data_IF_565033062525
#
_entry.id   IF_565033062525
#
_cell.length_a   1.000
_cell.length_b   1.000
_cell.length_c   1.000
_cell.angle_alpha   90.00
_cell.angle_beta   90.00
_cell.angle_gamma   90.00
#
_symmetry.space_group_name_H-M   'P 1'
#
loop_
_entity.id
_entity.type
_entity.pdbx_description
1 polymer ?
#
# COMPACT_ATOMS: atom_id res chain seq x y z
N UNK A 1 -12.61 8.99 -1.73
CA UNK A 1 -11.93 9.33 -0.92
C UNK A 1 -12.57 9.90 0.30
N UNK A 2 -12.07 9.24 1.52
CA UNK A 2 -13.01 8.99 2.78
C UNK A 2 -11.92 9.84 3.83
N UNK A 3 -12.31 10.87 4.27
CA UNK A 3 -11.64 11.72 5.39
C UNK A 3 -11.20 11.14 6.37
N UNK A 4 -12.26 10.71 7.28
CA UNK A 4 -12.54 9.42 7.85
C UNK A 4 -11.69 8.58 8.12
N UNK A 5 -11.52 7.85 6.84
CA UNK A 5 -10.71 6.52 6.55
C UNK A 5 -9.49 7.18 6.63
N UNK A 6 -8.79 8.20 6.38
CA UNK A 6 -7.60 8.96 5.82
C UNK A 6 -7.34 9.43 7.48
N UNK A 7 -7.84 9.83 8.45
CA UNK A 7 -7.55 9.90 9.63
C UNK A 7 -7.44 9.32 10.55
N UNK A 8 -7.93 8.23 10.17
CA UNK A 8 -8.15 6.58 11.36
C UNK A 8 -6.33 6.15 10.87
N UNK A 9 -6.19 6.07 9.58
CA UNK A 9 -4.59 5.64 8.89
C UNK A 9 -3.53 6.43 9.59
N UNK A 10 -3.72 7.53 9.31
CA UNK A 10 -2.60 8.72 10.07
C UNK A 10 -2.81 7.92 11.51
N UNK A 11 -3.68 8.27 12.61
CA UNK A 11 -3.30 8.35 13.46
C UNK A 11 -2.98 7.00 14.19
N UNK A 12 -2.90 5.76 13.71
CA UNK A 12 -2.57 4.42 14.06
C UNK A 12 -1.41 4.47 13.51
N UNK A 13 -0.68 5.27 12.39
CA UNK A 13 0.31 5.05 11.77
C UNK A 13 1.63 5.94 12.79
N UNK A 14 0.36 6.96 13.21
CA UNK A 14 1.64 8.03 14.03
C UNK A 14 1.72 7.13 15.96
N UNK A 15 1.27 6.69 15.78
CA UNK A 15 0.51 6.18 17.51
C UNK A 15 1.65 4.46 17.49
N UNK A 16 2.45 4.69 16.57
CA UNK A 16 3.00 3.37 16.08
C UNK A 16 2.27 1.78 15.75
N UNK A 17 1.27 2.30 15.50
CA UNK A 17 0.50 0.90 14.84
C UNK A 17 0.85 0.84 13.44
N UNK A 18 0.25 -0.63 13.41
CA UNK A 18 0.59 -0.73 11.82
C UNK A 18 -0.38 -0.44 10.93
N UNK A 19 0.27 0.27 9.89
CA UNK A 19 -0.91 -0.07 8.54
C UNK A 19 -0.70 -0.90 7.16
N UNK A 20 -1.41 -1.50 7.14
CA UNK A 20 -1.04 -2.42 5.84
C UNK A 20 -2.54 -2.36 4.57
N UNK A 21 -2.07 -3.22 3.46
CA UNK A 21 -2.73 -3.09 2.69
C UNK A 21 -2.07 -4.20 1.21
N UNK A 22 -3.42 -4.96 0.66
CA UNK A 22 -2.67 -5.46 -0.66
C UNK A 22 -3.68 -5.30 -1.70
N UNK A 23 -3.27 -5.68 -2.94
CA UNK A 23 -3.70 -5.54 -4.60
C UNK A 23 -4.05 -4.09 -4.24
N UNK A 24 -5.15 -4.16 -4.88
CA UNK A 24 -6.15 -2.79 -4.50
C UNK A 24 -6.02 -1.88 -3.82
N UNK A 25 -5.93 -2.58 -2.28
CA UNK A 25 -6.31 -2.01 -1.21
C UNK A 25 -5.18 -0.59 -0.65
N UNK A 26 -4.01 -0.61 -1.50
CA UNK A 26 -3.30 0.73 -0.95
C UNK A 26 -4.12 2.04 -2.07
N UNK A 27 -5.34 1.40 -2.87
CA UNK A 27 -6.16 2.70 -2.97
C UNK A 27 -6.35 3.72 -1.82
N UNK A 28 -6.40 2.96 -0.49
CA UNK A 28 -6.39 4.17 0.44
C UNK A 28 -5.56 4.92 0.86
N UNK A 29 -4.57 4.14 1.07
CA UNK A 29 -3.37 5.14 1.28
C UNK A 29 -2.44 6.27 0.48
N UNK A 30 -2.89 6.58 -0.92
CA UNK A 30 -2.97 7.81 -2.01
C UNK A 30 -3.10 9.25 -1.51
N UNK A 31 -3.97 9.52 -0.34
CA UNK A 31 -4.38 10.58 0.24
C UNK A 31 -4.32 11.08 1.41
N UNK A 32 -4.01 10.33 2.38
CA UNK A 32 -3.09 10.22 3.89
C UNK A 32 -2.51 10.85 3.85
N UNK A 33 -2.44 12.03 4.62
CA UNK A 33 -0.66 12.77 4.77
C UNK A 33 -0.80 12.59 6.75
N UNK A 34 0.31 12.64 7.07
CA UNK A 34 0.73 12.76 7.99
C UNK A 34 0.99 14.11 8.73
N UNK A 35 0.85 14.06 10.00
CA UNK A 35 0.81 15.61 10.95
C UNK A 35 1.94 16.72 10.11
N UNK A 36 2.68 16.77 9.70
CA UNK A 36 3.71 17.44 8.87
C UNK A 36 3.55 17.40 7.94
N UNK A 37 2.85 17.52 7.02
CA UNK A 37 2.03 17.80 5.81
C UNK A 37 2.27 16.91 4.72
N UNK A 38 2.98 16.09 5.22
CA UNK A 38 4.04 14.61 3.79
C UNK A 38 2.43 13.75 3.90
N UNK A 39 2.64 13.37 2.24
CA UNK A 39 1.64 11.90 2.26
C UNK A 39 1.93 10.77 2.65
N UNK A 40 1.41 10.24 3.78
CA UNK A 40 1.59 9.16 4.28
C UNK A 40 3.26 8.09 3.72
N UNK A 41 2.77 7.86 2.39
CA UNK A 41 3.27 6.79 1.75
C UNK A 41 4.94 7.73 0.92
N UNK A 42 5.04 8.66 1.05
CA UNK A 42 6.15 9.63 0.78
C UNK A 42 7.36 9.06 1.10
N UNK A 43 8.56 8.77 0.82
CA UNK A 43 9.85 8.45 1.06
C UNK A 43 9.10 6.87 1.25
N UNK A 44 8.53 6.46 1.38
CA UNK A 44 8.24 4.84 1.45
C UNK A 44 8.26 3.57 0.59
N UNK A 45 9.03 2.74 0.85
CA UNK A 45 8.74 1.75 0.00
C UNK A 45 7.73 0.92 -0.08
N UNK A 46 6.54 0.62 -1.21
CA UNK A 46 5.29 0.43 -1.09
C UNK A 46 5.38 -0.92 -2.39
N UNK A 47 3.98 -1.56 -2.20
CA UNK A 47 4.22 -2.21 -3.51
C UNK A 47 2.35 -2.26 -3.49
N UNK A 48 1.72 -2.86 -4.97
CA UNK A 48 0.33 -2.57 -4.51
C UNK A 48 -0.06 -3.56 -6.38
N UNK A 49 -1.46 -3.38 -6.63
CA UNK A 49 -0.99 -3.85 -7.83
C UNK A 49 -0.60 -3.07 -9.06
N UNK A 50 0.00 -3.48 -9.70
CA UNK A 50 0.56 -3.46 -10.89
C UNK A 50 -0.09 -3.07 -12.02
N UNK A 51 0.16 -1.81 -12.83
CA UNK A 51 -0.27 -1.39 -14.15
C UNK A 51 -0.35 -2.92 -15.14
N UNK A 52 0.75 -3.79 -15.04
CA UNK A 52 1.23 -4.77 -15.95
C UNK A 52 -0.45 -5.59 -15.57
N UNK A 53 -0.59 -6.15 -13.76
CA UNK A 53 -1.97 -6.89 -13.42
C UNK A 53 -2.96 -5.91 -13.47
N UNK A 54 -3.37 -5.13 -13.99
CA UNK A 54 -4.23 -4.14 -14.41
C UNK A 54 -4.68 -4.68 -15.88
N UNK A 55 -3.45 -4.21 -16.85
CA UNK A 55 -3.77 -4.52 -18.00
C UNK A 55 -4.54 -6.59 -18.12
N UNK A 56 -3.55 -6.91 -17.37
CA UNK A 56 -4.34 -8.55 -17.25
C UNK A 56 -5.46 -9.30 -17.58
N UNK A 57 -5.63 -8.10 -16.36
CA UNK A 57 -7.46 -8.66 -15.90
C UNK A 57 -8.45 -7.61 -16.48
N UNK A 58 -7.48 -6.53 -17.85
CA UNK A 58 -8.42 -5.80 -18.69
C UNK A 58 -9.51 -4.45 -17.69
N UNK A 59 -8.80 -3.95 -16.83
CA UNK A 59 -9.17 -3.16 -15.57
C UNK A 59 -8.74 -2.22 -16.11
N UNK A 60 -7.61 -1.57 -16.77
CA UNK A 60 -6.91 -0.51 -16.49
C UNK A 60 -7.37 0.69 -17.32
N UNK A 61 -8.88 0.67 -17.57
CA UNK A 61 -9.71 1.11 -18.26
C UNK A 61 -10.94 1.45 -17.26
N UNK A 62 -11.12 0.75 -16.97
CA UNK A 62 -12.14 0.95 -15.56
C UNK A 62 -11.94 1.56 -14.46
N UNK A 63 -10.52 1.02 -13.84
CA UNK A 63 -10.32 2.03 -12.54
C UNK A 63 -10.24 3.46 -12.95
N UNK A 64 -10.23 4.28 -11.65
CA UNK A 64 -10.54 5.51 -11.59
C UNK A 64 -9.03 6.23 -11.40
N UNK A 65 -8.35 4.89 -11.38
CA UNK A 65 -6.74 5.52 -11.69
C UNK A 65 -5.81 4.53 -11.62
N UNK A 66 -4.59 4.73 -12.21
CA UNK A 66 -3.37 3.05 -12.42
C UNK A 66 -3.14 3.71 -10.93
N UNK A 67 -3.33 2.60 -9.88
CA UNK A 67 -2.99 2.64 -8.26
C UNK A 67 -1.08 2.90 -8.62
N UNK A 68 -0.42 1.90 -9.09
CA UNK A 68 0.87 2.02 -9.37
C UNK A 68 1.69 3.58 -9.92
N UNK A 69 0.95 4.25 -10.29
CA UNK A 69 0.90 5.54 -11.03
C UNK A 69 1.01 6.49 -10.18
N UNK A 70 -0.67 6.15 -9.29
CA UNK A 70 -0.67 7.03 -8.38
C UNK A 70 0.29 7.18 -7.01
N UNK A 71 0.65 6.16 -6.59
CA UNK A 71 1.70 5.87 -5.70
C UNK A 71 2.89 6.73 -5.82
N UNK A 72 3.38 6.81 -6.85
CA UNK A 72 4.46 7.01 -7.46
C UNK A 72 4.69 8.77 -7.58
N UNK A 73 3.29 9.56 -7.91
CA UNK A 73 2.92 10.77 -7.64
C UNK A 73 2.90 11.43 -7.14
N UNK A 74 2.46 10.82 -5.78
CA UNK A 74 2.40 11.04 -4.47
C UNK A 74 4.00 10.44 -3.34
N UNK A 75 4.52 10.07 -4.03
CA UNK A 75 6.12 10.17 -3.97
C UNK A 75 6.96 8.84 -3.49
N UNK A 76 5.89 7.72 -3.36
CA UNK A 76 6.16 6.19 -2.88
C UNK A 76 7.46 5.52 -3.63
N UNK A 77 8.08 4.99 -3.08
CA UNK A 77 9.05 4.07 -3.90
C UNK A 77 8.81 2.79 -4.03
N UNK A 78 7.97 2.64 -5.70
CA UNK A 78 7.48 1.80 -6.11
C UNK A 78 8.46 0.34 -6.30
N UNK A 79 8.02 -0.75 -5.45
CA UNK A 79 9.19 -1.59 -5.86
C UNK A 79 7.78 -3.38 -6.57
N UNK A 80 8.28 -3.88 -7.39
CA UNK A 80 7.15 -4.49 -7.93
C UNK A 80 8.40 -6.25 -8.27
N UNK A 81 7.83 -7.10 -8.20
CA UNK A 81 7.54 -8.55 -9.13
C UNK A 81 6.51 -8.94 -10.54
N UNK A 82 6.95 -9.73 -10.89
CA UNK A 82 6.02 -9.79 -12.15
C UNK A 82 4.66 -10.07 -11.74
N UNK A 83 4.40 -10.49 -13.03
CA UNK A 83 2.57 -10.80 -12.75
C UNK A 83 2.36 -12.01 -11.64
N UNK A 84 1.44 -11.54 -10.92
CA UNK A 84 0.69 -12.73 -9.90
C UNK A 84 1.38 -13.05 -9.04
N UNK A 85 2.87 -12.91 -8.53
CA UNK A 85 4.10 -13.30 -7.65
C UNK A 85 3.93 -12.45 -6.56
N UNK A 86 4.04 -13.58 -5.59
CA UNK A 86 3.75 -13.34 -4.38
C UNK A 86 4.95 -12.17 -3.72
N UNK A 87 4.63 -10.80 -3.40
CA UNK A 87 5.77 -9.75 -3.63
C UNK A 87 4.91 -8.74 -1.90
N UNK A 88 5.91 -8.81 -0.93
CA UNK A 88 5.43 -7.88 -0.03
C UNK A 88 6.42 -7.04 0.53
N UNK A 89 6.07 -5.82 0.49
CA UNK A 89 7.19 -4.52 1.12
C UNK A 89 6.94 -4.14 2.63
N UNK A 90 7.70 -4.49 2.99
CA UNK A 90 7.54 -3.63 4.78
C UNK A 90 8.27 -2.33 4.60
N UNK A 91 7.85 -1.49 5.16
CA UNK A 91 8.87 -0.06 5.32
C UNK A 91 8.47 0.26 6.50
N UNK A 92 8.91 0.49 7.44
CA UNK A 92 8.42 0.11 8.94
C UNK A 92 7.56 -0.01 9.47
N UNK A 93 6.54 0.80 9.42
CA UNK A 93 5.19 0.14 10.00
C UNK A 93 4.05 -0.33 9.45
N UNK A 94 4.57 0.40 7.83
CA UNK A 94 3.92 0.62 7.02
C UNK A 94 3.40 -0.79 5.87
N UNK A 95 3.04 -1.88 5.76
CA UNK A 95 3.41 -3.29 4.88
C UNK A 95 2.23 -2.98 3.81
N UNK A 96 2.95 -3.52 2.77
CA UNK A 96 2.17 -3.41 1.82
C UNK A 96 2.33 -4.83 0.83
N UNK A 97 1.03 -5.33 -0.17
CA UNK A 97 1.23 -6.72 -1.16
C UNK A 97 0.54 -6.38 -2.01
N UNK A 98 1.30 -6.49 -3.34
CA UNK A 98 1.34 -6.92 -4.73
C UNK A 98 0.11 -6.99 -5.24
N UNK A 99 -0.33 -8.26 -4.90
CA UNK A 99 -1.52 -8.85 -5.72
C UNK A 99 -2.20 -10.01 -4.80
N UNK A 100 -3.37 -10.86 -5.18
CA UNK A 100 -4.02 -11.77 -4.43
C UNK A 100 -3.00 -13.24 -3.51
N UNK A 101 -1.75 -13.28 -4.51
CA UNK A 101 -1.14 -14.52 -4.09
C UNK A 101 0.03 -13.93 -3.16
N UNK A 102 0.08 -12.46 -2.41
CA UNK A 102 0.66 -11.60 -1.49
C UNK A 102 0.09 -11.25 -0.01
N UNK A 103 -1.15 -12.07 -0.01
CA UNK A 103 -2.39 -11.76 0.92
C UNK A 103 -1.98 -12.59 2.18
N UNK A 104 -1.38 -13.65 2.40
CA UNK A 104 -0.97 -14.83 3.26
C UNK A 104 0.53 -13.93 4.07
N UNK A 105 1.03 -13.40 2.60
CA UNK A 105 2.61 -13.47 3.67
C UNK A 105 2.35 -12.29 3.96
N UNK A 106 1.73 -11.34 3.35
CA UNK A 106 1.71 -10.10 4.10
C UNK A 106 0.46 -9.89 5.85
N UNK A 107 0.09 -11.39 6.09
CA UNK A 107 -0.68 -11.34 6.77
C UNK A 107 0.62 -11.82 8.09
N UNK A 108 1.30 -12.34 7.71
CA UNK A 108 2.52 -13.15 8.30
C UNK A 108 3.68 -12.28 8.91
N UNK A 109 4.01 -10.94 7.45
CA UNK A 109 4.57 -10.07 8.00
C UNK A 109 3.93 -9.06 9.48
N UNK A 110 2.72 -9.38 9.34
CA UNK A 110 2.28 -8.04 10.41
C UNK A 110 1.73 -8.83 11.91
N UNK A 111 1.85 -10.40 11.82
CA UNK A 111 1.84 -11.20 12.67
C UNK A 111 3.77 -11.35 13.72
N UNK A 112 4.92 -10.98 12.49
CA UNK A 112 6.02 -10.68 12.89
C UNK A 112 6.50 -9.57 13.28
N UNK A 113 5.75 -8.50 12.96
CA UNK A 113 6.03 -7.24 13.66
C UNK A 113 5.70 -6.94 14.82
N UNK A 114 4.06 -7.75 15.23
CA UNK A 114 3.12 -7.60 16.36
C UNK A 114 4.35 -8.20 17.42
N UNK A 115 4.70 -9.95 16.97
CA UNK A 115 5.48 -10.34 18.15
C UNK A 115 6.80 -9.75 18.24
N UNK A 116 7.07 -8.94 17.74
CA UNK A 116 8.59 -7.92 18.29
C UNK A 116 8.63 -6.60 18.86
N UNK A 117 7.13 -5.90 18.98
CA UNK A 117 6.36 -5.31 19.95
C UNK A 117 6.40 -5.20 21.56
#
# INVERSE_FOLDING_TARGET
DNTELQNIARKIYENNGIVSAVCHGPSALVNPKLSNGKYLVEGKKVNAFTNEEETAVKLENVVPFLLEDKLKERGAIFEKSGLWQNHVVADERLITGQNPQSAKSVGEEILKQLKQK
#
